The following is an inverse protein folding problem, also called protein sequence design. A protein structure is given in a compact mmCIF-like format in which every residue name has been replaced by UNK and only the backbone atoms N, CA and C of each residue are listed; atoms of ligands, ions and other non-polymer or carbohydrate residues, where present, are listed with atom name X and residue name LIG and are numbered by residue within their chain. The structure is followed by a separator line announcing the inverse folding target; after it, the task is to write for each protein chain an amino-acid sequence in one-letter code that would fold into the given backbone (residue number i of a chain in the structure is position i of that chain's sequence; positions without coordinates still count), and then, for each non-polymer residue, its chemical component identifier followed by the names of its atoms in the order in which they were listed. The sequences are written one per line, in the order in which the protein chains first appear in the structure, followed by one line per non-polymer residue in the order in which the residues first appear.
data_IF_314958533125
#
_entry.id   IF_314958533125
#
_cell.length_a   1.000
_cell.length_b   1.000
_cell.length_c   1.000
_cell.angle_alpha   90.00
_cell.angle_beta   90.00
_cell.angle_gamma   90.00
#
_symmetry.space_group_name_H-M   'P 1'
#
loop_
_entity.id
_entity.type
_entity.pdbx_description
1 polymer ?
#
# COMPACT_ATOMS: atom_id res chain seq x y z
N UNK A 1 2.38 45.65 -9.43
CA UNK A 1 3.49 44.44 -9.81
C UNK A 1 2.67 43.21 -9.26
N UNK A 2 1.54 42.69 -9.79
CA UNK A 2 1.39 41.16 -9.70
C UNK A 2 1.49 40.22 -9.94
N UNK A 3 2.47 39.34 -9.09
CA UNK A 3 3.19 38.40 -9.31
C UNK A 3 1.83 37.00 -9.94
N UNK A 4 2.44 36.44 -10.85
CA UNK A 4 1.31 34.94 -11.45
C UNK A 4 1.14 34.01 -10.65
N UNK A 5 0.45 33.37 -10.06
CA UNK A 5 0.49 31.96 -8.94
C UNK A 5 0.71 30.90 -9.91
N UNK A 6 1.35 31.22 -11.38
CA UNK A 6 1.18 30.25 -12.15
C UNK A 6 2.45 29.77 -11.93
N UNK A 7 3.84 30.22 -11.56
CA UNK A 7 5.33 29.92 -11.61
C UNK A 7 5.37 28.55 -11.31
N UNK A 8 5.31 27.49 -11.87
CA UNK A 8 5.65 26.14 -11.48
C UNK A 8 7.39 26.05 -11.13
N UNK A 9 7.81 26.48 -10.25
CA UNK A 9 9.23 26.47 -9.70
C UNK A 9 9.79 25.04 -9.72
N UNK A 10 10.90 25.14 -11.05
CA UNK A 10 11.70 23.77 -11.29
C UNK A 10 12.32 23.72 -10.00
N UNK A 11 12.86 22.36 -9.44
CA UNK A 11 13.56 21.75 -9.19
C UNK A 11 13.70 21.79 -7.46
N UNK A 12 12.73 20.80 -7.15
CA UNK A 12 13.56 19.93 -6.08
C UNK A 12 13.36 18.17 -6.36
N UNK A 13 14.53 17.56 -6.45
CA UNK A 13 14.01 16.19 -6.53
C UNK A 13 14.37 16.01 -4.62
N UNK A 14 13.33 15.88 -4.29
CA UNK A 14 12.83 16.05 -2.88
C UNK A 14 11.99 14.54 -2.80
N UNK A 15 13.16 13.60 -2.56
CA UNK A 15 12.95 12.33 -2.14
C UNK A 15 11.43 12.22 -1.43
N UNK A 16 10.24 11.65 -2.94
CA UNK A 16 9.35 11.38 -2.53
C UNK A 16 9.67 9.92 -2.39
N UNK A 17 10.27 9.12 -1.76
CA UNK A 17 9.33 7.55 -1.89
C UNK A 17 8.07 7.60 -1.87
N UNK A 18 7.57 8.31 -2.77
CA UNK A 18 6.25 7.81 -2.91
C UNK A 18 6.65 6.43 -3.79
N UNK A 19 6.45 5.63 -3.15
CA UNK A 19 6.37 3.80 -3.80
C UNK A 19 4.78 3.59 -4.22
N UNK A 20 4.87 4.56 -5.18
CA UNK A 20 3.66 4.24 -6.74
C UNK A 20 4.11 2.58 -6.60
N UNK A 21 3.04 1.44 -6.07
CA UNK A 21 3.16 0.70 -6.35
C UNK A 21 2.38 0.46 -8.13
N UNK A 22 3.99 0.10 -8.75
CA UNK A 22 3.82 -0.21 -10.35
C UNK A 22 2.99 -1.42 -9.89
N UNK A 23 1.87 -1.38 -10.22
CA UNK A 23 1.29 -3.08 -10.14
C UNK A 23 2.09 -4.05 -11.20
N UNK A 24 3.15 -3.48 -12.23
CA UNK A 24 3.78 -4.40 -13.10
C UNK A 24 5.16 -4.89 -12.81
N UNK A 25 5.98 -4.71 -11.57
CA UNK A 25 6.88 -5.16 -11.04
C UNK A 25 6.41 -6.41 -9.95
N UNK A 26 6.59 -7.81 -9.98
CA UNK A 26 5.80 -8.66 -9.61
C UNK A 26 6.70 -8.36 -7.89
N UNK A 27 8.04 -8.21 -7.70
CA UNK A 27 8.09 -7.60 -6.49
C UNK A 27 8.05 -7.07 -5.98
N UNK A 28 7.39 -5.82 -6.57
CA UNK A 28 6.79 -4.41 -6.17
C UNK A 28 5.31 -5.00 -5.69
N UNK A 29 4.93 -5.84 -5.79
CA UNK A 29 3.69 -6.55 -5.81
C UNK A 29 3.36 -7.51 -4.92
N UNK A 30 4.59 -8.29 -4.34
CA UNK A 30 4.64 -9.34 -3.42
C UNK A 30 5.06 -7.95 -2.15
N UNK A 31 5.40 -7.56 -2.34
CA UNK A 31 6.37 -6.23 -1.00
C UNK A 31 4.55 -5.34 -0.70
N UNK A 32 3.93 -4.95 -2.00
CA UNK A 32 2.69 -4.57 -1.80
C UNK A 32 1.74 -5.19 -0.57
N UNK A 33 1.57 -6.61 -1.08
CA UNK A 33 0.52 -7.61 -0.83
C UNK A 33 0.99 -7.77 1.28
N UNK A 34 2.36 -7.97 1.36
CA UNK A 34 3.40 -7.96 2.50
C UNK A 34 2.51 -6.66 3.74
N UNK A 35 2.87 -5.68 3.19
CA UNK A 35 2.54 -4.31 3.77
C UNK A 35 1.20 -3.76 4.00
N UNK A 36 0.39 -5.05 2.94
CA UNK A 36 -1.71 -4.65 2.88
C UNK A 36 -1.77 -5.53 3.94
N UNK A 37 -1.73 -6.80 4.34
CA UNK A 37 -1.53 -7.70 5.27
C UNK A 37 -1.04 -7.07 6.93
N UNK A 38 0.09 -6.39 6.64
CA UNK A 38 0.61 -5.47 8.03
C UNK A 38 -0.35 -4.47 8.66
N UNK A 39 -0.87 -4.01 7.91
CA UNK A 39 -2.03 -2.76 7.94
C UNK A 39 -2.94 -3.28 8.23
N UNK A 40 -3.44 -4.64 7.82
CA UNK A 40 -5.10 -5.39 8.31
C UNK A 40 -5.00 -5.64 9.41
N UNK A 41 -3.82 -6.57 9.74
CA UNK A 41 -3.44 -7.14 10.86
C UNK A 41 -3.25 -6.13 12.56
N UNK A 42 -2.65 -4.94 12.22
CA UNK A 42 -2.33 -3.86 12.70
C UNK A 42 -3.92 -3.49 13.42
N UNK A 43 -4.56 -2.95 12.23
CA UNK A 43 -5.92 -2.80 12.89
C UNK A 43 -7.01 -3.36 12.92
N UNK A 44 -6.53 -5.05 13.57
CA UNK A 44 -7.43 -6.40 13.81
C UNK A 44 -6.90 -5.63 15.31
N UNK A 45 -5.61 -6.08 15.34
CA UNK A 45 -4.59 -5.54 16.95
C UNK A 45 -5.47 -4.21 17.67
N UNK A 46 -5.49 -3.08 17.00
CA UNK A 46 -5.30 -1.79 17.63
C UNK A 46 -7.33 -1.47 17.69
N UNK A 47 -8.27 -2.43 17.17
CA UNK A 47 -9.31 -2.28 17.02
C UNK A 47 -10.13 -3.04 17.89
N UNK A 48 -9.93 -3.22 19.27
CA UNK A 48 -10.66 -4.12 19.89
C UNK A 48 -12.07 -4.66 20.11
N UNK A 49 -13.34 -3.20 19.70
CA UNK A 49 -13.98 -3.53 19.87
C UNK A 49 -14.78 -3.66 18.51
N UNK A 50 -14.57 -3.65 17.26
CA UNK A 50 -14.44 -4.67 15.79
C UNK A 50 -15.18 -5.88 16.33
N UNK A 51 -16.38 -5.99 15.18
CA UNK A 51 -17.18 -7.09 14.93
C UNK A 51 -16.12 -8.09 14.07
N UNK A 52 -15.85 -9.10 14.80
CA UNK A 52 -15.10 -10.39 14.09
C UNK A 52 -15.91 -10.82 12.93
N UNK A 53 -14.83 -11.09 12.19
CA UNK A 53 -15.16 -12.01 10.81
C UNK A 53 -14.69 -10.27 10.10
N UNK A 54 -15.30 -9.13 10.04
CA UNK A 54 -14.71 -7.57 9.37
C UNK A 54 -13.57 -7.62 8.89
N UNK A 55 -12.46 -8.11 9.08
CA UNK A 55 -11.55 -7.94 8.54
C UNK A 55 -10.69 -9.60 8.10
N UNK A 56 -11.43 -10.29 8.43
CA UNK A 56 -11.12 -11.91 8.53
C UNK A 56 -11.31 -12.04 6.72
N UNK A 57 -12.25 -12.29 6.24
CA UNK A 57 -12.05 -12.49 4.96
C UNK A 57 -11.46 -11.20 3.97
N UNK A 58 -10.93 -10.36 4.12
CA UNK A 58 -9.92 -9.15 3.97
C UNK A 58 -8.67 -10.17 3.46
N UNK A 59 -8.07 -10.44 4.84
CA UNK A 59 -6.98 -10.93 5.23
C UNK A 59 -6.76 -12.09 4.81
N UNK A 60 -7.30 -13.08 4.61
CA UNK A 60 -7.57 -14.25 4.12
C UNK A 60 -7.44 -14.20 2.40
N UNK A 61 -7.83 -13.44 1.90
CA UNK A 61 -7.44 -12.67 0.38
C UNK A 61 -6.25 -12.37 -0.16
N UNK A 62 -5.82 -11.61 0.84
CA UNK A 62 -4.45 -10.55 0.84
C UNK A 62 -3.55 -12.20 0.98
N UNK A 63 -3.41 -12.83 2.12
CA UNK A 63 -2.85 -13.79 1.77
C UNK A 63 -2.64 -14.58 0.94
N UNK A 64 -4.18 -15.29 0.21
CA UNK A 64 -4.13 -16.03 -0.77
C UNK A 64 -3.61 -15.28 -2.30
N UNK A 65 -3.51 -13.97 -1.85
CA UNK A 65 -2.58 -13.36 -3.54
C UNK A 65 -1.48 -13.52 -3.24
N UNK A 66 -1.15 -13.15 -1.58
CA UNK A 66 0.51 -13.06 -1.69
C UNK A 66 0.78 -14.70 -2.27
N UNK A 67 0.34 -15.62 -1.79
CA UNK A 67 0.59 -16.95 -1.86
C UNK A 67 0.67 -17.35 -3.65
N UNK A 68 -0.52 -17.26 -4.17
CA UNK A 68 -0.33 -16.97 -5.45
C UNK A 68 0.70 -15.89 -6.38
N UNK A 69 1.37 -15.03 -6.17
CA UNK A 69 2.66 -14.24 -5.86
C UNK A 69 3.70 -15.10 -5.98
N UNK A 70 3.56 -15.66 -4.66
CA UNK A 70 5.30 -16.43 -4.68
C UNK A 70 5.05 -17.17 -5.36
N UNK A 71 4.00 -18.12 -5.66
CA UNK A 71 4.43 -19.52 -6.44
C UNK A 71 4.61 -19.10 -7.60
N UNK A 72 4.02 -18.20 -8.28
CA UNK A 72 4.14 -17.94 -10.11
C UNK A 72 5.39 -16.87 -10.26
N UNK A 73 6.30 -16.93 -9.25
CA UNK A 73 8.05 -16.55 -9.20
C UNK A 73 8.88 -17.87 -9.48
#
# INVERSE_FOLDING_TARGET
MTKNPFEISEDKPGKGHDHFYDKRKKEDRISGLRYAIEQVEDRIKNDPNRPPGVFEEQLESLRAQLEEAIKNR
#
